data_IF_072896655927
#
_entry.id   IF_072896655927
#
_cell.length_a   1.000
_cell.length_b   1.000
_cell.length_c   1.000
_cell.angle_alpha   90.00
_cell.angle_beta   90.00
_cell.angle_gamma   90.00
#
_symmetry.space_group_name_H-M   'P 1'
#
loop_
_entity.id
_entity.type
_entity.pdbx_description
1 polymer ?
#
# COMPACT_ATOMS: atom_id res chain seq x y z
N UNK A 1 -0.57 -47.70 -18.67
CA UNK A 1 -2.30 -46.19 -18.95
C UNK A 1 -2.35 -46.01 -17.88
N UNK A 2 -2.40 -44.96 -17.38
CA UNK A 2 -2.83 -44.44 -15.50
C UNK A 2 -4.01 -43.87 -15.68
N UNK A 3 -4.71 -44.46 -15.09
CA UNK A 3 -6.43 -43.56 -14.63
C UNK A 3 -6.60 -42.44 -14.34
N UNK A 4 -7.81 -41.70 -15.06
CA UNK A 4 -7.93 -40.87 -14.66
C UNK A 4 -8.67 -40.76 -13.24
N UNK A 5 -8.16 -40.22 -12.19
CA UNK A 5 -8.87 -39.96 -10.80
C UNK A 5 -9.56 -38.24 -11.44
N UNK A 6 -11.27 -38.86 -10.70
CA UNK A 6 -12.02 -37.33 -10.19
C UNK A 6 -10.93 -36.62 -8.96
N UNK A 7 -10.65 -35.41 -9.39
CA UNK A 7 -9.91 -34.51 -8.25
C UNK A 7 -11.18 -33.64 -8.35
N UNK A 8 -11.47 -32.94 -6.79
CA UNK A 8 -12.20 -32.01 -6.86
C UNK A 8 -11.58 -30.52 -7.17
N UNK A 9 -12.06 -30.19 -8.93
CA UNK A 9 -11.66 -28.72 -9.44
C UNK A 9 -12.78 -27.80 -8.52
N UNK A 10 -12.33 -26.87 -8.49
CA UNK A 10 -12.94 -26.01 -7.52
C UNK A 10 -14.23 -25.38 -8.66
N UNK A 11 -15.11 -24.91 -7.82
CA UNK A 11 -16.07 -24.55 -8.85
C UNK A 11 -15.86 -22.94 -9.54
N UNK A 12 -16.65 -22.68 -10.97
CA UNK A 12 -16.36 -21.07 -11.50
C UNK A 12 -16.30 -19.99 -10.16
N UNK A 13 -17.27 -19.76 -9.30
CA UNK A 13 -17.43 -19.11 -8.29
C UNK A 13 -17.24 -19.01 -7.32
N UNK A 14 -16.12 -20.40 -6.82
CA UNK A 14 -15.14 -20.09 -6.12
C UNK A 14 -13.65 -19.76 -6.69
N UNK A 15 -13.34 -19.79 -7.61
CA UNK A 15 -12.42 -19.48 -8.21
C UNK A 15 -12.48 -17.63 -8.70
N UNK A 16 -13.77 -17.18 -8.71
CA UNK A 16 -14.20 -15.77 -8.67
C UNK A 16 -13.54 -15.20 -7.75
N UNK A 17 -14.24 -15.59 -5.96
CA UNK A 17 -14.26 -14.74 -5.74
C UNK A 17 -12.87 -15.37 -4.69
N UNK A 18 -12.11 -16.07 -4.66
CA UNK A 18 -10.76 -16.33 -5.31
C UNK A 18 -10.27 -15.58 -5.41
N UNK A 19 -10.05 -14.72 -6.94
CA UNK A 19 -9.32 -14.13 -7.39
C UNK A 19 -9.73 -12.47 -7.20
N UNK A 20 -10.92 -12.09 -6.73
CA UNK A 20 -11.50 -10.61 -5.72
C UNK A 20 -10.48 -10.41 -4.57
N UNK A 21 -10.61 -11.78 -3.89
CA UNK A 21 -9.88 -11.59 -2.76
C UNK A 21 -8.27 -11.64 -2.72
N UNK A 22 -7.65 -11.98 -3.76
CA UNK A 22 -6.35 -11.89 -4.31
C UNK A 22 -6.50 -10.09 -4.58
N UNK A 23 -6.81 -9.73 -5.34
CA UNK A 23 -7.19 -8.73 -6.10
C UNK A 23 -6.78 -7.83 -4.90
N UNK A 24 -7.80 -7.84 -3.84
CA UNK A 24 -7.75 -6.87 -2.71
C UNK A 24 -6.68 -6.95 -2.06
N UNK A 25 -6.12 -8.16 -1.67
CA UNK A 25 -4.75 -8.40 -0.93
C UNK A 25 -3.95 -7.51 -1.88
N UNK A 26 -3.60 -7.56 -3.19
CA UNK A 26 -2.50 -6.71 -3.64
C UNK A 26 -2.85 -5.69 -3.42
N UNK A 27 -3.66 -4.89 -3.58
CA UNK A 27 -3.76 -3.71 -3.91
C UNK A 27 -3.26 -2.81 -2.35
N UNK A 28 -3.98 -3.85 -1.27
CA UNK A 28 -3.68 -3.68 0.37
C UNK A 28 -2.26 -3.58 0.71
N UNK A 29 -1.61 -4.49 -0.24
CA UNK A 29 0.08 -4.74 -0.29
C UNK A 29 0.99 -3.42 -0.75
N UNK A 30 0.50 -3.08 -1.84
CA UNK A 30 1.09 -2.13 -2.72
C UNK A 30 0.44 -0.77 -1.57
N UNK A 31 -0.80 -0.33 -1.56
CA UNK A 31 -0.70 0.84 -0.35
C UNK A 31 0.28 1.08 0.58
N UNK A 32 0.31 -0.31 1.36
CA UNK A 32 1.32 0.16 2.26
C UNK A 32 2.45 -0.17 2.11
N UNK A 33 3.36 -0.68 0.55
CA UNK A 33 4.26 -0.47 0.48
C UNK A 33 4.35 1.16 -0.02
N UNK A 34 4.07 1.40 -0.77
CA UNK A 34 4.05 2.95 -1.21
C UNK A 34 3.72 3.91 0.24
N UNK A 35 3.05 3.85 1.81
CA UNK A 35 2.91 4.06 2.51
C UNK A 35 4.23 4.31 3.40
N UNK A 36 4.72 2.95 3.33
CA UNK A 36 6.67 2.88 3.74
C UNK A 36 7.22 3.38 2.98
N UNK A 37 7.27 3.34 2.46
CA UNK A 37 8.75 3.88 1.38
C UNK A 37 8.29 5.78 1.53
N UNK A 38 7.94 5.70 1.61
CA UNK A 38 6.95 7.53 1.75
C UNK A 38 8.11 8.03 3.37
N UNK A 39 7.64 7.33 4.46
CA UNK A 39 7.86 6.99 5.42
C UNK A 39 9.41 7.09 5.52
N UNK A 40 9.98 5.90 4.81
CA UNK A 40 11.35 5.96 4.58
C UNK A 40 12.03 6.91 4.14
N UNK A 41 11.50 7.78 3.02
CA UNK A 41 12.17 8.98 2.32
C UNK A 41 12.31 9.95 3.43
N UNK A 42 11.39 10.23 4.54
CA UNK A 42 11.21 11.20 4.99
C UNK A 42 11.79 10.92 6.40
N UNK A 43 12.02 9.79 6.73
CA UNK A 43 13.19 9.36 8.14
C UNK A 43 14.72 9.64 7.25
N UNK A 44 15.03 9.71 5.98
CA UNK A 44 16.26 10.15 5.24
C UNK A 44 16.37 11.75 5.44
N UNK A 45 15.48 12.61 5.70
CA UNK A 45 14.83 13.99 5.83
C UNK A 45 15.18 14.19 7.48
N UNK A 46 15.36 13.13 8.10
CA UNK A 46 14.82 13.31 9.33
C UNK A 46 13.78 13.80 10.23
N UNK A 47 12.61 13.46 9.37
CA UNK A 47 11.56 13.71 9.94
C UNK A 47 10.51 12.94 10.30
N UNK A 48 10.56 12.72 11.35
CA UNK A 48 9.50 11.55 11.88
C UNK A 48 8.09 11.53 11.75
N UNK A 49 7.62 10.70 10.86
CA UNK A 49 6.01 10.79 10.71
C UNK A 49 5.16 10.56 12.26
N UNK A 50 5.78 9.46 12.74
CA UNK A 50 5.01 9.37 14.13
C UNK A 50 4.36 7.97 13.90
N UNK A 51 3.48 7.23 14.75
CA UNK A 51 1.96 6.39 14.57
C UNK A 51 0.70 7.63 14.53
N UNK A 52 0.30 6.93 13.08
CA UNK A 52 -0.84 8.07 12.60
C UNK A 52 -1.72 6.76 11.86
N UNK A 53 -2.95 6.74 12.34
CA UNK A 53 -3.52 6.55 11.04
C UNK A 53 -3.69 6.48 9.83
N UNK A 54 -3.86 5.67 8.97
CA UNK A 54 -4.55 5.65 7.78
C UNK A 54 -4.80 6.94 6.88
N UNK A 55 -6.17 7.21 7.82
CA UNK A 55 -7.17 8.32 7.00
C UNK A 55 -6.18 9.17 7.99
N UNK A 56 -5.39 10.04 8.62
CA UNK A 56 -4.77 10.87 8.85
C UNK A 56 -3.36 11.00 8.71
N UNK A 57 -2.99 9.97 7.60
CA UNK A 57 -0.89 10.00 7.28
C UNK A 57 -0.62 11.06 6.06
N UNK A 58 -1.70 11.33 5.40
CA UNK A 58 -2.26 12.45 4.20
C UNK A 58 -1.44 13.99 5.17
N UNK A 59 -2.39 14.07 5.56
CA UNK A 59 -2.83 15.39 6.74
C UNK A 59 -1.15 15.26 7.35
N UNK A 60 -0.92 14.31 8.05
CA UNK A 60 0.23 14.28 9.08
C UNK A 60 1.83 14.90 7.66
N UNK A 61 1.81 13.98 6.60
CA UNK A 61 2.60 14.38 6.04
C UNK A 61 2.88 15.53 5.42
N UNK A 62 1.81 16.74 5.13
CA UNK A 62 1.63 17.63 4.59
C UNK A 62 2.47 18.61 5.90
N UNK A 63 1.25 18.52 7.09
CA UNK A 63 2.05 19.65 8.03
C UNK A 63 3.99 18.99 8.42
N UNK A 64 4.07 18.29 7.92
CA UNK A 64 5.83 18.02 8.46
C UNK A 64 6.44 18.33 7.31
N UNK A 65 5.84 18.71 5.99
CA UNK A 65 6.71 19.10 4.69
C UNK A 65 6.55 20.41 4.89
N UNK A 66 5.77 20.95 5.52
CA UNK A 66 5.12 22.36 5.59
C UNK A 66 6.42 23.17 6.90
N UNK A 67 7.05 22.35 7.53
CA UNK A 67 7.95 22.53 8.66
C UNK A 67 9.14 22.83 7.84
N UNK A 68 9.25 22.63 6.34
CA UNK A 68 10.92 22.05 6.07
C UNK A 68 10.75 23.09 4.72
N UNK A 69 11.13 23.66 4.51
CA UNK A 69 11.37 24.99 3.58
C UNK A 69 12.14 24.27 2.20
N UNK A 70 13.12 23.60 2.25
CA UNK A 70 13.53 22.73 0.63
C UNK A 70 12.45 21.48 0.55
N UNK A 71 11.67 20.84 1.10
CA UNK A 71 10.78 19.92 0.76
C UNK A 71 9.33 20.88 0.05
N UNK A 72 9.08 21.78 0.74
CA UNK A 72 7.53 23.05 0.49
C UNK A 72 8.33 23.05 -0.79
N UNK A 73 9.49 23.45 -1.70
CA UNK A 73 9.54 23.75 -2.99
C UNK A 73 9.27 23.24 -4.19
N UNK A 74 9.52 21.08 -3.70
CA UNK A 74 9.47 20.44 -4.44
C UNK A 74 7.96 20.03 -4.32
N UNK A 75 7.64 19.99 -3.43
CA UNK A 75 6.29 19.57 -3.08
C UNK A 75 5.22 20.40 -3.80
N UNK A 76 5.42 21.50 -3.95
CA UNK A 76 4.66 22.87 -4.79
C UNK A 76 4.41 22.91 -6.22
N UNK A 77 5.77 21.88 -6.57
CA UNK A 77 5.75 21.73 -8.31
C UNK A 77 4.95 20.33 -8.85
N UNK A 78 4.41 19.99 -8.06
CA UNK A 78 3.75 18.43 -8.58
C UNK A 78 2.13 18.56 -8.46
#
# INVERSE_FOLDING_TARGET
MGWYRSVHVKSADAQEVGALLVGRKLLQAKLLDVELSIRGILCGYRLKVGDVSRGRFVARIRKLIEAHDMLETEAAGV
#
